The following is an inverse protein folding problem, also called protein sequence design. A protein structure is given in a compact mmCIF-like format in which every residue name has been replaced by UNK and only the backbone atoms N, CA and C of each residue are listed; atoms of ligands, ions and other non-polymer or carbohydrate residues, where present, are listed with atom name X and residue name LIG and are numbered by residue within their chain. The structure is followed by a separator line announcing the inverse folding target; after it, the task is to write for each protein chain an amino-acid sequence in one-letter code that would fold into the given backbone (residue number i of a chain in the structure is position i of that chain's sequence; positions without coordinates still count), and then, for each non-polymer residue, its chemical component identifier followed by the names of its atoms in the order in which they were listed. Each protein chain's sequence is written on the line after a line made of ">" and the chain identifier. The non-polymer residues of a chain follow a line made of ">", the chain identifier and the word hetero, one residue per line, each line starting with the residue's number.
data_IF_828315892469
#
_entry.id   IF_828315892469
#
_cell.length_a   1.000
_cell.length_b   1.000
_cell.length_c   1.000
_cell.angle_alpha   90.00
_cell.angle_beta   90.00
_cell.angle_gamma   90.00
#
_symmetry.space_group_name_H-M   'P 1'
#
loop_
_entity.id
_entity.type
_entity.pdbx_description
1 polymer ?
#
# COMPACT_ATOMS: atom_id res chain seq x y z
N UNK A 1 -19.11 -10.15 11.92
CA UNK A 1 -19.28 -9.89 10.57
C UNK A 1 -18.29 -10.78 10.03
N UNK A 2 -18.46 -12.29 9.58
CA UNK A 2 -16.92 -13.14 8.94
C UNK A 2 -17.76 -12.83 7.21
N UNK A 3 -16.83 -12.04 6.87
CA UNK A 3 -16.68 -11.71 5.39
C UNK A 3 -15.95 -13.29 4.85
N UNK A 4 -16.56 -13.85 4.21
CA UNK A 4 -15.83 -15.10 3.87
C UNK A 4 -15.24 -14.71 2.35
N UNK A 5 -14.04 -14.64 2.46
CA UNK A 5 -12.92 -14.20 1.11
C UNK A 5 -13.57 -15.67 0.47
N UNK A 6 -14.54 -15.56 -0.75
CA UNK A 6 -14.84 -16.17 -1.56
C UNK A 6 -14.56 -17.25 -2.41
N UNK A 7 -13.22 -16.05 -2.49
CA UNK A 7 -12.10 -16.01 -3.62
C UNK A 7 -11.27 -16.70 -2.97
N UNK A 8 -10.54 -18.16 -3.28
CA UNK A 8 -9.21 -18.43 -2.70
C UNK A 8 -8.63 -17.47 -3.36
N UNK A 9 -7.17 -16.77 -2.58
CA UNK A 9 -6.25 -15.90 -3.40
C UNK A 9 -5.33 -17.98 -4.05
N UNK A 10 -5.43 -17.08 -5.73
CA UNK A 10 -5.19 -18.72 -6.44
C UNK A 10 -3.90 -18.20 -5.86
N UNK A 11 -2.94 -19.60 -5.28
CA UNK A 11 -1.60 -19.79 -4.96
C UNK A 11 -1.93 -20.09 -6.58
N UNK A 12 -0.92 -18.93 -7.39
CA UNK A 12 0.56 -19.25 -8.44
C UNK A 12 0.61 -20.85 -7.76
N UNK A 13 0.56 -21.56 -8.72
CA UNK A 13 1.83 -22.86 -8.66
C UNK A 13 3.12 -22.35 -8.77
N UNK A 14 3.73 -22.59 -7.65
CA UNK A 14 4.96 -22.13 -7.46
C UNK A 14 5.51 -23.58 -7.78
N UNK A 15 5.41 -23.81 -9.04
CA UNK A 15 6.35 -24.99 -9.53
C UNK A 15 7.87 -25.22 -8.99
N UNK A 16 7.91 -25.71 -8.33
CA UNK A 16 9.78 -25.99 -7.81
C UNK A 16 9.84 -26.70 -8.87
N UNK A 17 10.77 -26.51 -9.87
CA UNK A 17 11.31 -27.06 -10.95
C UNK A 17 12.69 -26.93 -10.13
N UNK A 18 13.10 -27.98 -9.34
CA UNK A 18 14.36 -28.66 -8.81
C UNK A 18 15.38 -28.40 -9.66
N UNK A 19 16.27 -27.42 -10.25
CA UNK A 19 17.66 -27.34 -10.44
C UNK A 19 18.83 -27.55 -9.57
N UNK A 20 19.59 -28.43 -9.88
CA UNK A 20 20.88 -28.28 -9.41
C UNK A 20 21.62 -27.67 -8.36
N UNK A 21 22.21 -28.75 -7.76
CA UNK A 21 23.22 -27.99 -6.50
C UNK A 21 24.53 -27.38 -7.03
N UNK A 22 24.44 -26.12 -6.65
CA UNK A 22 25.47 -25.36 -6.78
C UNK A 22 25.22 -23.86 -5.28
N UNK A 23 25.95 -24.75 -4.55
CA UNK A 23 25.93 -23.94 -3.01
C UNK A 23 26.65 -22.99 -3.41
N UNK A 24 26.53 -21.47 -4.23
CA UNK A 24 27.00 -20.23 -3.56
C UNK A 24 26.62 -19.89 -2.50
N UNK A 25 27.94 -20.08 -1.46
CA UNK A 25 27.42 -19.48 -0.70
C UNK A 25 27.28 -18.05 -0.34
N UNK A 26 25.92 -17.50 0.00
CA UNK A 26 25.34 -16.22 0.08
C UNK A 26 26.17 -15.79 1.39
N UNK A 27 27.03 -14.72 1.45
CA UNK A 27 27.91 -14.20 2.55
C UNK A 27 26.06 -13.49 2.52
N UNK A 28 26.00 -13.60 4.47
CA UNK A 28 25.34 -13.06 5.22
C UNK A 28 25.42 -11.58 4.94
N UNK A 29 24.88 -10.87 3.85
CA UNK A 29 25.31 -9.32 3.64
C UNK A 29 24.80 -8.71 5.37
N UNK A 30 25.73 -8.34 6.08
CA UNK A 30 25.61 -7.03 7.02
C UNK A 30 24.57 -7.02 7.05
N UNK A 31 23.16 -7.00 8.07
CA UNK A 31 21.78 -6.48 8.68
C UNK A 31 22.80 -4.85 8.78
N UNK A 32 22.46 -4.05 7.45
CA UNK A 32 22.92 -2.53 7.77
C UNK A 32 21.20 -2.00 8.24
N UNK A 33 21.60 -1.63 9.43
CA UNK A 33 20.42 -0.56 10.05
C UNK A 33 19.96 0.42 9.07
N UNK A 34 18.74 -0.63 8.32
CA UNK A 34 17.79 0.54 7.22
C UNK A 34 17.89 2.42 7.43
N UNK A 35 18.67 2.97 7.01
CA UNK A 35 18.05 4.40 7.50
C UNK A 35 16.69 4.22 7.57
N UNK A 36 16.30 5.15 8.80
CA UNK A 36 14.74 5.95 9.59
C UNK A 36 13.89 5.89 8.28
N UNK A 37 13.55 5.41 7.76
CA UNK A 37 12.24 6.23 6.18
C UNK A 37 11.64 7.30 6.94
N UNK A 38 11.32 8.07 6.57
CA UNK A 38 10.76 9.54 7.03
C UNK A 38 9.00 9.31 6.08
N UNK A 39 8.45 9.09 6.28
CA UNK A 39 7.00 8.76 6.00
C UNK A 39 6.70 10.69 5.73
N UNK A 40 6.25 10.57 4.65
CA UNK A 40 5.13 12.17 4.62
C UNK A 40 4.20 12.28 5.39
N UNK A 41 3.90 10.84 5.77
CA UNK A 41 2.60 10.92 6.63
C UNK A 41 2.64 10.28 8.16
N UNK A 42 1.85 11.28 9.09
CA UNK A 42 1.72 10.25 10.58
C UNK A 42 1.66 9.04 10.70
N UNK A 43 2.12 8.42 11.08
CA UNK A 43 2.19 7.24 11.51
C UNK A 43 1.92 7.19 13.06
N UNK A 44 1.60 5.69 13.39
CA UNK A 44 1.48 5.26 14.93
C UNK A 44 2.75 5.43 15.66
N UNK A 45 3.95 5.37 14.99
CA UNK A 45 5.06 5.52 16.07
C UNK A 45 5.88 6.74 15.69
N UNK A 46 5.20 7.40 15.13
CA UNK A 46 5.73 9.43 14.93
C UNK A 46 4.33 9.73 15.93
N UNK A 47 3.07 9.52 15.62
CA UNK A 47 2.16 10.22 16.48
C UNK A 47 1.49 9.36 16.83
N UNK A 48 1.52 8.58 17.88
CA UNK A 48 0.67 7.74 18.53
C UNK A 48 -0.36 8.39 19.23
N UNK A 49 -0.41 9.75 19.42
CA UNK A 49 -1.64 10.55 19.87
C UNK A 49 -2.68 10.77 18.77
N UNK A 50 -2.25 10.44 17.89
CA UNK A 50 -3.39 10.64 16.23
C UNK A 50 -3.73 9.38 16.01
N UNK A 51 -2.94 8.70 15.95
CA UNK A 51 -2.97 7.11 15.81
C UNK A 51 -2.46 5.34 16.36
N UNK A 52 -3.66 4.61 16.84
CA UNK A 52 -3.53 3.75 16.95
C UNK A 52 -2.61 2.72 15.83
N UNK A 53 -1.92 1.69 16.70
CA UNK A 53 -0.92 0.82 16.03
C UNK A 53 -1.94 -0.06 15.48
N UNK A 54 -1.80 -0.02 14.08
CA UNK A 54 -2.27 -1.25 12.79
C UNK A 54 -3.15 -0.17 12.03
N UNK A 55 -3.52 0.91 12.66
CA UNK A 55 -3.84 2.12 11.52
C UNK A 55 -3.60 2.44 10.44
N UNK A 56 -3.78 3.14 9.36
CA UNK A 56 -3.37 4.00 8.29
C UNK A 56 -3.86 5.01 7.91
N UNK A 57 -5.07 5.11 8.55
CA UNK A 57 -5.44 6.40 8.33
C UNK A 57 -6.15 7.11 10.24
N UNK A 58 -6.72 7.99 10.83
CA UNK A 58 -7.04 7.90 11.83
C UNK A 58 -8.50 7.52 11.79
N UNK A 59 -8.80 5.87 12.87
CA UNK A 59 -9.66 5.37 12.91
C UNK A 59 -9.87 4.31 11.54
N UNK A 60 -9.01 4.19 10.83
CA UNK A 60 -9.36 3.24 9.69
C UNK A 60 -7.92 2.34 9.79
N UNK A 61 -8.49 0.73 10.09
CA UNK A 61 -7.49 0.15 9.64
C UNK A 61 -6.63 -0.51 8.46
N UNK A 62 -5.61 -1.04 8.51
CA UNK A 62 -4.89 -1.64 7.24
C UNK A 62 -5.99 -2.75 6.60
N UNK A 63 -6.68 -3.56 7.36
CA UNK A 63 -7.37 -4.43 6.75
C UNK A 63 -8.99 -3.96 6.18
N UNK A 64 -9.09 -2.70 7.10
CA UNK A 64 -10.44 -2.15 6.00
C UNK A 64 -10.66 -1.80 4.62
N UNK A 65 -9.02 -1.32 4.51
CA UNK A 65 -8.57 -1.00 3.05
C UNK A 65 -8.89 -2.09 2.00
N UNK A 66 -8.03 -3.26 2.97
CA UNK A 66 -7.81 -4.67 1.76
C UNK A 66 -9.51 -4.74 1.68
N UNK A 67 -10.54 -4.73 2.86
CA UNK A 67 -11.56 -4.74 2.71
C UNK A 67 -12.45 -4.43 0.91
N UNK A 68 -12.11 -3.08 0.99
CA UNK A 68 -12.71 -1.85 0.18
C UNK A 68 -12.24 -2.76 -0.82
N UNK A 69 -10.66 -2.90 -1.27
CA UNK A 69 -10.01 -3.13 -2.81
C UNK A 69 -10.26 -4.81 -3.36
N UNK A 70 -10.80 -5.79 -2.34
CA UNK A 70 -11.65 -6.94 -1.95
C UNK A 70 -13.22 -6.81 -2.64
N UNK A 71 -13.63 -5.67 -2.33
CA UNK A 71 -14.94 -5.40 -2.75
C UNK A 71 -15.42 -4.61 -3.82
N UNK A 72 -14.19 -4.30 -4.01
CA UNK A 72 -13.94 -3.48 -5.72
C UNK A 72 -13.71 -4.76 -6.85
N UNK A 73 -13.11 -5.58 -6.48
CA UNK A 73 -12.27 -6.68 -7.41
C UNK A 73 -13.61 -7.72 -7.57
N UNK A 74 -14.39 -7.87 -6.50
CA UNK A 74 -15.57 -8.56 -6.64
C UNK A 74 -16.39 -8.28 -7.48
N UNK A 75 -16.62 -6.95 -7.45
CA UNK A 75 -17.64 -6.52 -8.67
C UNK A 75 -16.96 -6.22 -10.22
N UNK A 76 -16.01 -6.39 -10.33
CA UNK A 76 -15.12 -6.44 -11.64
C UNK A 76 -15.23 -7.88 -12.41
N UNK A 77 -15.42 -7.84 -13.50
CA UNK A 77 -15.21 -9.45 -13.81
C UNK A 77 -14.18 -9.98 -14.32
N UNK A 78 -14.31 -11.34 -14.98
CA UNK A 78 -12.73 -11.73 -15.20
C UNK A 78 -11.64 -11.35 -15.69
N UNK A 79 -10.26 -11.59 -15.37
CA UNK A 79 -9.54 -10.81 -16.44
C UNK A 79 -9.65 -9.23 -16.53
N UNK A 80 -10.26 -8.32 -15.64
CA UNK A 80 -10.20 -7.43 -15.91
C UNK A 80 -9.01 -6.83 -14.49
N UNK A 81 -8.74 -5.50 -14.86
CA UNK A 81 -7.68 -5.14 -14.29
C UNK A 81 -8.58 -3.42 -13.93
N UNK A 82 -8.17 -2.75 -12.52
CA UNK A 82 -8.44 -1.37 -12.04
C UNK A 82 -7.22 -0.53 -11.74
N UNK A 83 -7.18 0.41 -12.45
CA UNK A 83 -5.73 1.34 -12.65
C UNK A 83 -6.66 2.74 -11.37
N UNK A 84 -6.05 3.25 -10.50
CA UNK A 84 -6.02 4.33 -9.93
C UNK A 84 -5.05 5.06 -9.95
N UNK A 85 -5.35 6.49 -10.56
CA UNK A 85 -4.44 7.22 -10.27
C UNK A 85 -4.63 8.26 -9.11
N UNK A 86 -3.11 8.32 -8.71
CA UNK A 86 -3.17 9.80 -7.91
C UNK A 86 -3.17 10.96 -8.17
N UNK A 87 -3.59 12.30 -7.45
CA UNK A 87 -3.37 13.37 -8.21
C UNK A 87 -2.42 13.97 -8.49
N UNK A 88 -2.09 15.20 -8.94
CA UNK A 88 -0.93 15.96 -9.21
C UNK A 88 -1.08 17.09 -8.68
N UNK A 89 0.03 17.90 -8.26
CA UNK A 89 0.55 19.19 -7.96
C UNK A 89 -0.23 20.11 -8.29
N UNK A 90 -1.14 21.15 -7.63
CA UNK A 90 -2.10 22.34 -8.32
C UNK A 90 -0.76 23.25 -8.48
N UNK A 91 -0.48 24.30 -9.37
CA UNK A 91 -0.06 25.36 -9.17
C UNK A 91 -1.49 26.64 -9.57
N UNK A 92 -1.12 27.76 -9.02
CA UNK A 92 -1.88 28.85 -8.83
C UNK A 92 -1.15 29.78 -9.98
N UNK A 93 0.37 29.76 -10.07
CA UNK A 93 1.52 30.41 -10.00
C UNK A 93 2.61 29.71 -10.49
N UNK A 94 3.68 30.35 -11.43
CA UNK A 94 4.70 29.49 -11.25
C UNK A 94 5.61 29.11 -9.84
N UNK A 95 5.30 29.94 -9.00
CA UNK A 95 6.00 30.05 -7.38
C UNK A 95 4.75 29.64 -6.93
N UNK A 96 3.62 29.45 -6.72
CA UNK A 96 2.41 29.28 -5.87
C UNK A 96 1.84 28.25 -5.99
N UNK A 97 2.05 27.54 -5.28
CA UNK A 97 1.33 26.08 -5.15
C UNK A 97 0.01 25.76 -4.25
N UNK A 98 -1.24 25.70 -4.59
CA UNK A 98 -2.21 25.03 -3.51
C UNK A 98 -2.31 23.89 -2.42
N UNK A 99 -2.66 23.82 -1.62
CA UNK A 99 -3.07 22.91 -0.75
C UNK A 99 -2.84 21.79 -1.70
N UNK A 100 -2.40 20.38 -1.53
CA UNK A 100 -2.31 19.46 -2.11
C UNK A 100 -3.46 18.77 -1.40
N UNK A 101 -4.68 17.96 -2.20
CA UNK A 101 -5.75 17.27 -2.15
C UNK A 101 -5.77 16.05 -2.76
N UNK A 102 -5.31 14.78 -2.18
CA UNK A 102 -5.64 13.78 -3.05
C UNK A 102 -6.80 13.34 -3.87
N UNK A 103 -6.89 12.53 -4.66
CA UNK A 103 -7.96 12.28 -5.27
C UNK A 103 -8.71 11.14 -4.72
N UNK A 104 -10.35 11.47 -4.40
CA UNK A 104 -11.00 11.13 -3.19
C UNK A 104 -11.13 9.31 -3.45
N UNK A 105 -10.98 8.50 -4.67
CA UNK A 105 -10.73 7.39 -5.25
C UNK A 105 -9.86 6.83 -4.60
N UNK A 106 -8.73 7.17 -5.01
CA UNK A 106 -7.35 6.71 -4.87
C UNK A 106 -7.31 6.65 -2.87
N UNK A 107 -7.60 7.98 -2.51
CA UNK A 107 -7.28 7.95 -0.83
C UNK A 107 -8.80 7.28 -0.25
N UNK A 108 -9.87 6.70 -0.39
CA UNK A 108 -10.41 5.40 -0.24
C UNK A 108 -10.08 4.33 -0.31
N UNK A 109 -9.64 3.86 -1.57
CA UNK A 109 -9.17 2.83 -1.37
C UNK A 109 -7.71 2.28 -1.02
N UNK A 110 -6.26 3.08 -0.71
CA UNK A 110 -5.67 3.04 -0.25
C UNK A 110 -4.73 3.90 1.06
N UNK A 111 -5.84 5.07 1.46
CA UNK A 111 -5.23 5.87 3.04
C UNK A 111 -4.32 6.66 2.52
N UNK A 112 -3.48 6.56 1.53
CA UNK A 112 -2.84 7.62 1.23
C UNK A 112 -3.18 9.28 0.79
N UNK A 113 -2.85 9.99 1.55
CA UNK A 113 -2.98 11.31 1.12
C UNK A 113 -1.77 12.61 1.06
N UNK A 114 -0.82 12.03 0.85
CA UNK A 114 0.41 12.54 0.66
C UNK A 114 1.12 12.19 -1.13
N UNK A 115 1.73 13.23 -1.64
CA UNK A 115 2.30 13.20 -3.39
C UNK A 115 3.42 12.10 -3.12
N UNK A 116 4.04 11.67 -2.43
CA UNK A 116 5.43 11.00 -2.24
C UNK A 116 5.44 9.96 -1.79
N UNK A 117 6.18 9.32 -3.43
CA UNK A 117 6.34 7.95 -3.31
C UNK A 117 7.76 7.57 -3.04
N UNK A 118 8.35 7.51 -1.89
CA UNK A 118 9.79 7.52 -1.00
C UNK A 118 10.15 5.73 -1.45
#
# INVERSE_FOLDING_TARGET
>A
MKYKLSRPIRQCSFIWQRFGTNIRSLSASALTPAKPRLYGQPTAKTHPHLMKPGEVTPGITATEYEFRRARLMNMLPENSVAIALGYRTRYMSNKVFYPFHQNTDFFYLCGMSNMIIT
#
